data_IF_796443072577
#
_entry.id   IF_796443072577
#
_cell.length_a   1.000
_cell.length_b   1.000
_cell.length_c   1.000
_cell.angle_alpha   90.00
_cell.angle_beta   90.00
_cell.angle_gamma   90.00
#
_symmetry.space_group_name_H-M   'P 1'
#
loop_
_entity.id
_entity.type
_entity.pdbx_description
1 polymer ?
#
# COMPACT_ATOMS: atom_id res chain seq x y z
N UNK A 1 -8.17 16.32 6.59
CA UNK A 1 -8.22 15.37 6.58
C UNK A 1 -10.01 14.62 7.58
N UNK A 2 -10.92 14.13 7.46
CA UNK A 2 -12.01 13.52 8.34
C UNK A 2 -11.16 12.44 8.62
N UNK A 3 -11.24 11.83 10.10
CA UNK A 3 -10.36 11.30 10.68
C UNK A 3 -11.67 9.86 10.43
N UNK A 4 -11.66 8.52 9.53
CA UNK A 4 -12.48 7.56 9.43
C UNK A 4 -11.77 6.65 10.68
N UNK A 5 -13.16 5.72 10.90
CA UNK A 5 -12.70 4.84 11.72
C UNK A 5 -11.67 3.83 11.81
N UNK A 6 -11.57 3.82 10.32
CA UNK A 6 -10.23 2.59 9.84
C UNK A 6 -8.79 3.79 10.31
N UNK A 7 -8.84 4.34 10.13
CA UNK A 7 -7.81 5.48 10.40
C UNK A 7 -7.68 5.30 12.17
N UNK A 8 -8.65 5.78 12.96
CA UNK A 8 -8.28 5.44 14.22
C UNK A 8 -8.10 4.44 14.85
N UNK A 9 -8.55 3.49 14.19
CA UNK A 9 -7.98 1.71 14.05
C UNK A 9 -6.87 1.43 14.52
N UNK A 10 -6.00 2.06 13.16
CA UNK A 10 -4.83 1.94 13.01
C UNK A 10 -3.76 2.61 14.28
N UNK A 11 -3.91 3.82 14.27
CA UNK A 11 -3.87 4.71 15.60
C UNK A 11 -3.58 4.34 16.28
N UNK A 12 -5.03 3.40 17.04
CA UNK A 12 -5.04 2.45 17.82
C UNK A 12 -3.93 1.08 18.02
N UNK A 13 -3.92 0.96 17.04
CA UNK A 13 -2.93 -0.32 16.53
C UNK A 13 -1.27 0.47 16.48
N UNK A 14 -1.15 1.55 16.25
CA UNK A 14 0.32 1.88 16.38
C UNK A 14 0.80 2.21 18.00
N UNK A 15 -0.69 2.84 18.86
CA UNK A 15 -0.19 2.77 19.97
C UNK A 15 0.14 1.78 20.72
N UNK A 16 -0.94 0.99 20.55
CA UNK A 16 -0.54 -1.04 21.06
C UNK A 16 0.72 -1.44 20.91
N UNK A 17 1.54 -1.26 19.78
CA UNK A 17 2.92 -1.35 18.96
C UNK A 17 2.13 -2.87 17.98
N UNK A 18 0.94 -3.22 17.94
CA UNK A 18 0.77 -4.34 17.16
C UNK A 18 1.17 -4.05 15.51
N UNK A 19 1.59 -3.03 14.86
CA UNK A 19 2.47 -2.94 13.71
C UNK A 19 3.82 -3.31 13.75
N UNK A 20 4.07 -3.84 12.77
CA UNK A 20 5.76 -3.71 12.42
C UNK A 20 6.43 -2.36 12.09
N UNK A 21 7.46 -2.56 13.15
CA UNK A 21 8.17 -1.52 12.91
C UNK A 21 8.10 -0.63 11.59
N UNK A 22 8.55 -1.53 10.69
CA UNK A 22 8.78 0.01 9.19
C UNK A 22 7.74 0.24 9.19
N UNK A 23 6.55 -0.19 8.91
CA UNK A 23 4.93 -0.24 8.81
C UNK A 23 4.51 0.86 9.97
N UNK A 24 4.92 0.57 11.27
CA UNK A 24 4.50 2.19 12.27
C UNK A 24 5.34 3.71 12.08
N UNK A 25 6.88 2.79 11.16
CA UNK A 25 7.59 4.33 10.77
C UNK A 25 6.97 4.95 9.58
N UNK A 26 6.52 3.99 8.61
CA UNK A 26 6.07 4.67 7.15
C UNK A 26 4.64 5.55 7.71
N UNK A 27 3.91 4.77 8.47
CA UNK A 27 2.85 5.95 8.85
C UNK A 27 2.18 6.64 9.46
N UNK A 28 3.47 6.91 10.59
CA UNK A 28 4.10 7.86 11.36
C UNK A 28 4.62 9.04 10.36
N UNK A 29 5.34 8.76 9.33
CA UNK A 29 5.82 9.58 8.56
C UNK A 29 4.88 10.38 7.72
N UNK A 30 3.91 9.71 6.77
CA UNK A 30 2.42 9.88 6.50
C UNK A 30 1.67 11.22 6.82
N UNK A 31 1.27 10.73 8.55
CA UNK A 31 0.85 11.63 9.66
C UNK A 31 1.30 12.95 9.76
N UNK A 32 3.16 13.16 9.65
CA UNK A 32 3.37 13.94 9.96
C UNK A 32 3.90 14.98 8.49
N UNK A 33 3.74 14.33 7.07
CA UNK A 33 3.85 14.56 6.15
C UNK A 33 2.66 14.64 5.29
N UNK A 34 1.73 15.55 5.16
CA UNK A 34 0.23 15.17 4.52
C UNK A 34 0.44 15.52 3.52
N UNK A 35 1.36 16.51 3.03
CA UNK A 35 1.59 16.62 1.02
C UNK A 35 1.96 15.57 0.16
N UNK A 36 2.59 14.40 1.02
CA UNK A 36 2.94 13.11 0.16
C UNK A 36 4.64 13.58 0.23
N UNK A 37 5.36 12.38 0.07
CA UNK A 37 6.99 12.04 0.02
C UNK A 37 7.27 11.10 -1.32
N UNK A 38 8.28 11.83 -2.15
CA UNK A 38 8.79 10.63 -2.89
C UNK A 38 9.77 9.07 -1.97
N UNK A 39 9.76 8.40 -2.88
CA UNK A 39 10.42 7.48 -2.58
C UNK A 39 11.91 7.27 -2.05
N UNK A 40 12.55 8.34 -2.09
CA UNK A 40 13.64 8.96 -1.88
C UNK A 40 13.78 9.12 -0.65
N UNK A 41 12.58 9.97 -0.29
CA UNK A 41 12.38 11.24 1.12
C UNK A 41 11.68 10.20 2.17
N UNK A 42 11.19 9.17 1.33
CA UNK A 42 10.53 7.56 2.76
C UNK A 42 12.16 7.07 2.69
N UNK A 43 12.78 7.00 2.16
CA UNK A 43 14.02 5.78 2.53
C UNK A 43 14.99 6.71 3.63
N UNK A 44 14.75 8.07 3.22
CA UNK A 44 15.65 9.01 4.14
C UNK A 44 15.32 9.02 5.37
N UNK A 45 13.81 9.35 5.62
CA UNK A 45 12.85 9.42 6.93
C UNK A 45 12.54 8.05 7.71
N UNK A 46 12.46 7.18 6.93
CA UNK A 46 12.57 5.85 7.61
C UNK A 46 13.50 4.82 8.26
N UNK A 47 14.58 4.85 7.15
CA UNK A 47 16.07 4.62 7.23
C UNK A 47 16.99 5.36 8.34
N UNK A 48 16.97 6.66 7.93
CA UNK A 48 18.05 8.10 8.42
C UNK A 48 19.11 7.72 7.50
N UNK A 49 19.20 7.21 5.92
CA UNK A 49 20.30 7.02 5.08
C UNK A 49 20.06 8.06 4.00
N UNK A 50 21.25 8.22 3.88
CA UNK A 50 21.43 9.03 2.11
C UNK A 50 21.18 8.05 1.40
N UNK A 51 20.37 8.18 0.34
CA UNK A 51 19.96 7.42 -0.85
C UNK A 51 20.61 7.31 -2.15
N UNK A 52 21.63 6.71 -3.03
CA UNK A 52 21.96 7.14 -4.20
C UNK A 52 20.66 7.33 -5.06
N UNK A 53 21.09 8.03 -6.31
CA UNK A 53 20.25 8.44 -7.71
C UNK A 53 19.14 7.45 -8.00
N UNK A 54 19.92 6.17 -7.46
CA UNK A 54 18.91 4.94 -8.21
C UNK A 54 18.72 4.30 -7.38
N UNK A 55 17.32 4.30 -7.08
CA UNK A 55 16.18 3.17 -6.09
C UNK A 55 16.32 2.21 -6.61
N UNK A 56 16.19 1.59 -7.97
CA UNK A 56 15.45 0.00 -8.86
C UNK A 56 16.14 -0.81 -8.10
N UNK A 57 17.24 -1.00 -7.32
CA UNK A 57 17.74 -2.07 -6.36
C UNK A 57 17.96 -1.68 -5.13
N UNK A 58 17.34 -0.67 -4.37
CA UNK A 58 17.70 -0.66 -2.89
C UNK A 58 16.56 -1.77 -2.00
N UNK A 59 17.48 -2.16 -1.86
CA UNK A 59 16.59 -3.31 -0.48
C UNK A 59 15.84 -2.15 0.56
N UNK A 60 15.85 -1.71 0.62
CA UNK A 60 15.53 -0.54 1.66
C UNK A 60 14.07 0.29 0.88
N UNK A 61 14.30 0.66 0.13
CA UNK A 61 13.28 0.99 -1.01
C UNK A 61 12.18 -0.34 -1.42
N UNK A 62 13.04 -1.24 -1.29
CA UNK A 62 11.71 -2.55 -1.96
C UNK A 62 10.85 -2.75 -0.22
N UNK A 63 11.31 -2.75 1.04
CA UNK A 63 11.09 -2.91 2.33
C UNK A 63 10.11 -1.86 2.51
N UNK A 64 9.81 -0.35 1.80
CA UNK A 64 8.66 0.27 1.86
C UNK A 64 7.65 0.12 0.86
N UNK A 65 8.45 -0.15 -0.13
CA UNK A 65 6.93 -0.70 -0.79
C UNK A 65 6.32 -2.21 -0.42
N UNK A 66 6.44 -2.65 0.26
CA UNK A 66 6.11 -3.97 1.04
C UNK A 66 5.42 -3.45 2.25
N UNK A 67 5.74 -2.53 3.05
CA UNK A 67 5.16 -1.61 4.14
C UNK A 67 3.97 -1.06 3.57
N UNK A 68 4.06 -0.28 2.69
CA UNK A 68 3.30 0.43 1.58
C UNK A 68 1.84 -0.81 1.56
N UNK A 69 2.35 -1.08 0.80
CA UNK A 69 1.29 -2.44 0.44
C UNK A 69 0.25 -3.53 1.63
N UNK A 70 1.52 -4.00 2.70
CA UNK A 70 1.03 -4.30 3.87
C UNK A 70 0.07 -2.69 4.46
N UNK A 71 -0.07 -1.81 4.98
CA UNK A 71 -0.77 -0.62 5.02
C UNK A 71 -2.00 -0.60 4.07
N UNK A 72 -1.96 -0.67 2.52
CA UNK A 72 -2.91 -0.88 1.89
C UNK A 72 -3.59 -2.45 2.09
N UNK A 73 -3.15 -2.97 2.68
CA UNK A 73 -4.28 -4.19 2.36
C UNK A 73 -4.66 -4.38 4.07
N UNK A 74 -4.53 -3.41 4.52
CA UNK A 74 -4.93 -3.53 6.45
C UNK A 74 -6.43 -2.04 5.35
N UNK A 75 -6.48 -1.72 4.70
CA UNK A 75 -7.88 -0.48 3.97
C UNK A 75 -7.23 0.97 4.14
N UNK A 76 -5.86 1.32 4.82
CA UNK A 76 -5.20 2.57 4.66
C UNK A 76 -4.79 3.08 3.00
N UNK A 77 -5.72 4.19 3.38
CA UNK A 77 -5.81 4.41 2.20
C UNK A 77 -4.42 5.68 1.52
N UNK A 78 -3.24 5.01 0.98
CA UNK A 78 -1.79 5.11 0.51
C UNK A 78 -2.47 5.41 -1.27
N UNK A 79 -2.25 6.69 -1.57
CA UNK A 79 -2.44 6.86 -2.85
C UNK A 79 -0.86 7.31 -3.69
N UNK A 80 -0.40 6.98 -4.68
CA UNK A 80 0.80 7.46 -5.28
C UNK A 80 0.59 8.53 -6.25
N UNK A 81 0.79 9.87 -6.32
CA UNK A 81 0.48 10.91 -7.67
C UNK A 81 1.21 10.25 -8.00
N UNK A 82 0.96 10.67 -9.97
CA UNK A 82 1.90 10.51 -10.77
C UNK A 82 2.57 11.88 -11.24
N UNK A 83 2.48 13.34 -10.62
CA UNK A 83 2.81 14.30 -11.11
C UNK A 83 4.02 14.42 -10.40
N UNK A 84 4.58 14.16 -9.13
CA UNK A 84 5.66 14.40 -8.49
C UNK A 84 5.88 13.64 -6.78
N UNK A 85 4.35 14.15 -6.40
CA UNK A 85 4.17 14.31 -5.46
C UNK A 85 4.65 12.80 -4.32
N UNK A 86 4.99 11.87 -4.97
CA UNK A 86 4.88 10.40 -4.33
C UNK A 86 4.04 9.93 -3.60
N UNK A 87 3.99 9.33 -2.68
CA UNK A 87 2.83 8.77 -1.67
C UNK A 87 2.55 9.53 -0.60
N UNK A 88 1.45 9.52 -0.21
CA UNK A 88 0.47 10.12 0.58
C UNK A 88 -0.43 9.65 1.35
N UNK A 89 -1.35 9.92 2.18
CA UNK A 89 -2.52 9.14 2.96
C UNK A 89 -3.50 9.96 2.34
N UNK A 90 -4.25 9.76 2.00
CA UNK A 90 -5.48 10.61 1.18
C UNK A 90 -6.59 9.49 1.19
N UNK A 91 -7.59 9.99 2.11
CA UNK A 91 -9.08 9.52 3.11
C UNK A 91 -10.10 10.23 2.11
N UNK A 92 -10.31 11.33 0.97
CA UNK A 92 -10.94 12.12 0.19
C UNK A 92 -12.09 10.68 -0.52
N UNK A 93 -13.58 10.91 -0.86
CA UNK A 93 -14.26 9.99 -0.79
C UNK A 93 -14.06 9.63 -2.47
N UNK A 94 -13.79 10.36 -2.98
CA UNK A 94 -13.34 10.21 -4.89
C UNK A 94 -11.92 9.40 -4.88
N UNK A 95 -10.95 9.83 -3.69
CA UNK A 95 -9.48 8.37 -3.54
C UNK A 95 -10.32 7.38 -3.12
N UNK A 96 -10.98 7.28 -2.21
CA UNK A 96 -11.76 5.74 -1.84
C UNK A 96 -12.14 5.11 -2.93
N UNK A 97 -13.30 6.04 -3.65
CA UNK A 97 -13.63 5.33 -4.66
C UNK A 97 -12.96 5.00 -6.16
N UNK A 98 -12.09 5.82 -6.37
CA UNK A 98 -11.32 5.22 -7.40
C UNK A 98 -10.36 3.93 -6.73
N UNK A 99 -9.53 3.89 -5.66
CA UNK A 99 -9.16 2.72 -5.13
C UNK A 99 -9.94 2.01 -5.27
N UNK A 100 -11.36 1.48 -4.57
CA UNK A 100 -12.01 0.69 -4.82
C UNK A 100 -12.37 -0.07 -6.27
N UNK A 101 -12.29 1.16 -7.35
CA UNK A 101 -12.38 0.46 -8.25
C UNK A 101 -11.12 -0.19 -8.84
N UNK A 102 -10.49 0.13 -8.77
CA UNK A 102 -9.14 -0.80 -8.95
C UNK A 102 -9.05 -1.99 -8.76
N UNK A 103 -9.40 -1.85 -6.98
CA UNK A 103 -9.41 -3.23 -6.29
C UNK A 103 -10.40 -4.07 -7.20
N UNK A 104 -11.35 -4.00 -6.97
CA UNK A 104 -12.73 -4.11 -7.97
C UNK A 104 -12.56 -4.93 -9.39
N UNK A 105 -11.36 -3.84 -10.23
CA UNK A 105 -11.29 -4.59 -11.42
C UNK A 105 -9.73 -5.33 -11.29
N UNK A 106 -9.11 -5.31 -10.26
CA UNK A 106 -8.09 -6.31 -10.22
C UNK A 106 -8.76 -7.77 -9.55
N UNK A 107 -9.79 -7.84 -8.92
CA UNK A 107 -10.56 -9.23 -8.76
C UNK A 107 -10.95 -9.68 -9.99
N UNK A 108 -11.39 -8.62 -10.80
CA UNK A 108 -12.07 -9.04 -12.31
C UNK A 108 -10.55 -9.99 -12.68
N UNK A 109 -9.88 -9.39 -13.38
CA UNK A 109 -8.83 -10.06 -13.90
C UNK A 109 -7.69 -11.00 -13.15
N UNK A 110 -7.61 -11.36 -11.70
CA UNK A 110 -7.59 -12.46 -11.01
C UNK A 110 -8.36 -13.53 -11.32
N UNK A 111 -9.72 -13.34 -11.35
CA UNK A 111 -10.01 -14.45 -11.66
C UNK A 111 -10.24 -15.05 -12.92
N UNK A 112 -10.49 -14.48 -13.98
CA UNK A 112 -10.49 -14.71 -15.44
C UNK A 112 -8.84 -15.06 -15.47
N UNK A 113 -7.90 -14.34 -14.81
CA UNK A 113 -6.91 -15.45 -15.01
C UNK A 113 -7.10 -17.20 -14.00
N UNK A 114 -7.82 -17.30 -12.98
CA UNK A 114 -7.80 -18.37 -12.21
C UNK A 114 -8.25 -19.45 -13.02
N UNK A 115 -9.36 -19.25 -13.74
CA UNK A 115 -10.67 -20.04 -14.68
C UNK A 115 -9.20 -20.03 -16.13
N UNK A 116 -8.60 -19.45 -16.61
CA UNK A 116 -7.98 -19.81 -17.63
C UNK A 116 -6.73 -20.87 -16.84
N UNK A 117 -6.01 -20.78 -16.12
CA UNK A 117 -5.80 -22.07 -15.00
C UNK A 117 -6.31 -23.37 -15.46
N UNK A 118 -7.25 -23.13 -14.53
CA UNK A 118 -8.41 -24.13 -14.27
C UNK A 118 -8.35 -25.01 -16.04
N UNK A 119 -9.27 -24.12 -16.89
CA UNK A 119 -9.50 -24.64 -18.22
C UNK A 119 -8.28 -25.50 -18.96
N UNK A 120 -6.91 -24.73 -18.90
CA UNK A 120 -5.99 -25.20 -19.21
C UNK A 120 -5.05 -26.32 -18.43
N UNK A 121 -5.06 -26.46 -17.48
CA UNK A 121 -4.14 -26.92 -16.43
C UNK A 121 -4.80 -28.32 -15.39
N UNK A 122 -6.33 -28.40 -15.04
CA UNK A 122 -6.62 -29.22 -14.12
C UNK A 122 -7.51 -29.87 -15.45
N UNK A 123 -7.40 -30.98 -14.57
CA UNK A 123 -8.87 -31.80 -15.46
C UNK A 123 -10.14 -31.75 -15.21
N UNK A 124 -10.90 -31.74 -15.30
CA UNK A 124 -12.13 -32.14 -15.51
C UNK A 124 -12.96 -32.67 -14.23
N UNK A 125 -13.00 -31.82 -13.35
CA UNK A 125 -13.64 -33.30 -12.01
C UNK A 125 -14.33 -33.44 -12.00
N UNK A 126 -14.10 -35.31 -12.10
CA UNK A 126 -15.09 -36.23 -12.31
C UNK A 126 -16.50 -36.39 -11.50
N UNK A 127 -17.68 -35.69 -11.72
CA UNK A 127 -18.61 -35.61 -11.10
C UNK A 127 -19.00 -37.12 -10.45
N UNK A 128 -19.15 -37.26 -9.04
CA UNK A 128 -19.55 -38.60 -8.46
C UNK A 128 -20.88 -38.42 -8.42
#
# INVERSE_FOLDING_TARGET
>A
MSRTPQYEKLLAQLKAGELKEIERRIFKVFIQKPNGLTRQELVHIVFGARVGRNLNNDTRDRKIRKGIESLRNRGVIIVSTSGGAGYKLDADYETMQSMLRELKSRISRLQERVDMIEYYHLPPKKKK
#
